data_IF_828607009841
#
_entry.id   IF_828607009841
#
_cell.length_a   1.000
_cell.length_b   1.000
_cell.length_c   1.000
_cell.angle_alpha   90.00
_cell.angle_beta   90.00
_cell.angle_gamma   90.00
#
_symmetry.space_group_name_H-M   'P 1'
#
loop_
_entity.id
_entity.type
_entity.pdbx_description
1 polymer ?
#
# COMPACT_ATOMS: atom_id res chain seq x y z
N UNK A 1 17.88 -4.71 11.46
CA UNK A 1 17.52 -5.53 10.76
C UNK A 1 17.94 -7.19 10.06
N UNK A 2 17.91 -8.02 10.82
CA UNK A 2 18.77 -9.33 9.65
C UNK A 2 18.47 -9.06 8.29
N UNK A 3 19.25 -9.73 7.38
CA UNK A 3 19.20 -10.41 6.48
C UNK A 3 18.13 -11.41 5.71
N UNK A 4 17.89 -12.07 6.52
CA UNK A 4 16.81 -12.58 6.69
C UNK A 4 15.00 -12.35 6.21
N UNK A 5 15.18 -11.54 7.97
CA UNK A 5 13.77 -10.44 7.77
C UNK A 5 13.58 -9.26 7.09
N UNK A 6 14.50 -8.79 6.45
CA UNK A 6 14.96 -7.82 5.57
C UNK A 6 13.97 -7.91 3.90
N UNK A 7 15.47 -9.59 3.66
CA UNK A 7 14.24 -10.23 2.55
C UNK A 7 12.91 -10.35 2.29
N UNK A 8 12.49 -11.15 3.40
CA UNK A 8 11.65 -11.82 3.79
C UNK A 8 10.44 -10.09 3.43
N UNK A 9 10.38 -9.34 4.29
CA UNK A 9 10.02 -8.21 3.99
C UNK A 9 9.85 -7.46 2.51
N UNK A 10 10.67 -7.37 2.20
CA UNK A 10 10.86 -6.89 0.40
C UNK A 10 10.38 -8.39 -0.34
N UNK A 11 10.35 -9.54 0.03
CA UNK A 11 9.38 -10.42 -0.66
C UNK A 11 7.80 -10.29 -0.64
N UNK A 12 7.56 -10.25 0.41
CA UNK A 12 5.78 -10.02 1.13
C UNK A 12 5.55 -8.57 0.52
N UNK A 13 6.33 -7.24 0.54
CA UNK A 13 6.14 -6.16 -0.56
C UNK A 13 6.29 -6.17 -1.92
N UNK A 14 7.31 -7.33 -2.57
CA UNK A 14 7.00 -7.12 -4.90
C UNK A 14 5.44 -8.16 -4.25
N UNK A 15 5.58 -9.39 -3.89
CA UNK A 15 4.40 -10.22 -3.82
C UNK A 15 2.58 -9.36 -4.00
N UNK A 16 2.63 -8.66 -3.11
CA UNK A 16 1.60 -8.17 -2.54
C UNK A 16 1.10 -6.66 -3.85
N UNK A 17 2.57 -6.09 -3.84
CA UNK A 17 2.30 -4.87 -5.13
C UNK A 17 2.14 -5.82 -6.60
N UNK A 18 2.56 -6.95 -7.04
CA UNK A 18 2.66 -7.01 -8.39
C UNK A 18 1.16 -7.71 -8.22
N UNK A 19 0.50 -8.59 -6.60
CA UNK A 19 -0.61 -9.00 -6.76
C UNK A 19 -1.47 -7.63 -6.88
N UNK A 20 -1.41 -6.93 -6.28
CA UNK A 20 -2.65 -5.56 -6.23
C UNK A 20 -2.62 -5.46 -7.98
N UNK A 21 -1.67 -4.80 -8.00
CA UNK A 21 -1.58 -4.40 -9.83
C UNK A 21 -2.17 -5.47 -10.93
N UNK A 22 -1.96 -6.79 -11.17
CA UNK A 22 -2.15 -7.51 -11.08
C UNK A 22 -3.86 -7.47 -11.26
N UNK A 23 -4.65 -7.19 -9.81
CA UNK A 23 -5.92 -7.03 -9.88
C UNK A 23 -6.40 -5.73 -10.51
N UNK A 24 -5.70 -4.75 -10.00
CA UNK A 24 -6.34 -3.41 -11.13
C UNK A 24 -6.41 -3.46 -12.46
N UNK A 25 -5.86 -4.13 -13.10
CA UNK A 25 -6.03 -5.00 -14.22
C UNK A 25 -6.72 -5.90 -14.71
N UNK A 26 -7.10 -6.91 -13.68
CA UNK A 26 -8.69 -7.81 -13.72
C UNK A 26 -9.41 -6.68 -13.74
N UNK A 27 -10.02 -5.88 -12.73
CA UNK A 27 -11.11 -4.52 -12.52
C UNK A 27 -11.09 -4.00 -13.92
N UNK A 28 -10.23 -3.38 -14.51
CA UNK A 28 -10.29 -2.55 -15.69
C UNK A 28 -10.34 -3.46 -16.85
N UNK A 29 -10.27 -4.77 -16.65
CA UNK A 29 -10.72 -5.71 -17.96
C UNK A 29 -12.06 -5.95 -17.22
N UNK A 30 -12.84 -5.97 -16.91
CA UNK A 30 -14.09 -6.94 -16.34
C UNK A 30 -15.19 -4.84 -16.67
N UNK A 31 -14.34 -4.02 -15.88
CA UNK A 31 -15.16 -2.34 -16.27
C UNK A 31 -14.64 -2.64 -17.57
N UNK A 32 -14.24 -2.54 -18.62
CA UNK A 32 -14.22 -2.62 -20.36
C UNK A 32 -15.30 -3.62 -21.05
N UNK A 33 -15.29 -4.89 -20.38
CA UNK A 33 -16.06 -5.66 -20.67
C UNK A 33 -17.63 -5.48 -20.35
N UNK A 34 -17.51 -4.81 -19.14
CA UNK A 34 -19.43 -5.04 -18.66
C UNK A 34 -19.67 -3.23 -19.35
N UNK A 35 -18.55 -2.53 -19.75
CA UNK A 35 -19.29 -1.05 -20.31
C UNK A 35 -19.35 -1.41 -21.89
N UNK A 36 -18.46 -2.37 -22.79
CA UNK A 36 -19.01 -2.68 -24.04
C UNK A 36 -20.20 -3.74 -24.05
N UNK A 37 -20.39 -4.31 -23.17
CA UNK A 37 -21.29 -5.50 -23.05
C UNK A 37 -23.19 -4.83 -22.77
N UNK A 38 -22.54 -4.34 -21.59
CA UNK A 38 -23.99 -3.64 -20.69
C UNK A 38 -23.66 -4.89 -19.91
N UNK A 39 -23.04 -6.10 -19.85
CA UNK A 39 -23.71 -7.04 -18.50
C UNK A 39 -23.11 -6.65 -17.22
N UNK A 40 -24.07 -6.58 -16.59
CA UNK A 40 -23.67 -6.34 -14.80
C UNK A 40 -23.27 -7.02 -14.26
N UNK A 41 -22.94 -7.92 -14.81
CA UNK A 41 -22.31 -9.24 -14.18
C UNK A 41 -21.04 -9.48 -14.06
N UNK A 42 -20.69 -8.20 -14.67
CA UNK A 42 -18.86 -8.06 -14.81
C UNK A 42 -18.75 -7.30 -13.76
N UNK A 43 -19.39 -5.68 -13.51
CA UNK A 43 -19.49 -5.00 -12.50
C UNK A 43 -19.49 -6.21 -11.20
N UNK A 44 -20.38 -6.64 -10.82
CA UNK A 44 -20.68 -7.59 -9.76
C UNK A 44 -19.64 -8.64 -9.96
N UNK A 45 -18.73 -9.06 -10.14
CA UNK A 45 -17.20 -9.55 -10.19
C UNK A 45 -16.45 -9.05 -10.23
N UNK A 46 -16.46 -7.58 -10.66
CA UNK A 46 -15.37 -6.41 -10.14
C UNK A 46 -15.30 -6.38 -8.98
N UNK A 47 -16.23 -6.36 -7.94
CA UNK A 47 -16.58 -5.77 -6.58
C UNK A 47 -16.51 -7.09 -6.19
N UNK A 48 -16.91 -8.20 -6.17
CA UNK A 48 -16.04 -9.40 -5.56
C UNK A 48 -14.68 -9.48 -5.44
N UNK A 49 -13.93 -9.23 -6.59
CA UNK A 49 -12.72 -9.29 -6.43
C UNK A 49 -12.09 -7.88 -5.84
N UNK A 50 -12.29 -6.72 -5.43
CA UNK A 50 -12.24 -5.64 -5.24
C UNK A 50 -12.28 -5.72 -3.87
N UNK A 51 -13.67 -5.98 -3.23
CA UNK A 51 -13.39 -5.93 -1.63
C UNK A 51 -12.63 -7.59 -0.88
N UNK A 52 -12.46 -8.59 -1.78
CA UNK A 52 -12.25 -9.85 -1.23
C UNK A 52 -10.57 -9.94 -1.74
N UNK A 53 -10.06 -9.63 -2.55
CA UNK A 53 -8.50 -9.50 -2.86
C UNK A 53 -7.79 -8.45 -2.73
N UNK A 54 -8.01 -7.61 -3.71
CA UNK A 54 -7.53 -6.44 -4.04
C UNK A 54 -6.96 -5.48 -3.46
N UNK A 55 -7.89 -5.06 -2.29
CA UNK A 55 -8.01 -4.20 -0.92
C UNK A 55 -6.91 -4.78 -0.08
N UNK A 56 -6.78 -6.51 0.41
CA UNK A 56 -6.23 -6.90 0.99
C UNK A 56 -4.82 -6.75 0.36
N UNK A 57 -4.61 -6.76 -1.08
CA UNK A 57 -3.54 -6.81 -1.40
C UNK A 57 -2.22 -5.14 -1.74
N UNK A 58 -3.64 -4.18 -1.56
CA UNK A 58 -2.90 -3.19 -1.55
C UNK A 58 -2.97 -2.63 -0.13
N UNK A 59 -3.66 -2.95 0.70
CA UNK A 59 -3.44 -2.56 2.05
C UNK A 59 -2.21 -3.67 2.83
N UNK A 60 -1.85 -4.83 2.85
CA UNK A 60 -0.34 -5.43 2.68
C UNK A 60 1.06 -4.82 1.82
N UNK A 61 0.51 -4.34 0.65
CA UNK A 61 1.60 -3.49 -0.12
C UNK A 61 2.18 -2.03 0.43
N UNK A 62 0.61 -1.44 0.80
CA UNK A 62 1.25 -0.08 1.47
C UNK A 62 1.79 -0.13 2.40
N UNK A 63 1.33 -1.04 3.60
CA UNK A 63 1.79 -0.92 4.57
C UNK A 63 3.31 -1.82 4.87
N UNK A 64 3.74 -2.97 4.10
CA UNK A 64 5.04 -3.28 3.79
C UNK A 64 5.75 -2.32 3.22
N UNK A 65 5.81 -1.55 2.15
CA UNK A 65 6.05 -0.17 1.88
C UNK A 65 6.77 1.10 2.85
N UNK A 66 5.37 1.23 3.47
CA UNK A 66 6.01 2.04 4.83
C UNK A 66 6.85 1.47 5.76
N UNK A 67 6.70 0.11 6.37
CA UNK A 67 7.63 -1.25 6.97
C UNK A 67 9.31 -0.25 6.53
N UNK A 68 9.12 -1.06 5.02
CA UNK A 68 10.68 -1.06 4.47
C UNK A 68 11.49 0.17 4.18
N UNK A 69 10.45 1.59 4.29
CA UNK A 69 10.86 3.00 4.77
C UNK A 69 11.32 3.20 5.94
N UNK A 70 10.57 2.72 6.88
CA UNK A 70 11.11 2.78 8.58
C UNK A 70 11.97 2.16 8.83
N UNK A 71 12.34 0.95 8.24
CA UNK A 71 13.29 0.01 8.95
C UNK A 71 14.64 0.17 8.02
N UNK A 72 14.70 0.98 6.80
CA UNK A 72 16.03 0.58 6.18
C UNK A 72 16.34 2.07 6.14
N UNK A 73 17.72 2.34 6.02
CA UNK A 73 18.03 4.10 5.70
C UNK A 73 17.26 4.75 4.94
N UNK A 74 16.55 4.52 4.08
CA UNK A 74 15.66 5.31 3.20
C UNK A 74 14.76 6.41 4.23
N UNK A 75 14.05 5.86 5.14
CA UNK A 75 13.09 6.93 5.82
C UNK A 75 11.72 7.67 5.20
N UNK A 76 11.42 7.71 5.64
CA UNK A 76 10.47 8.59 4.75
C UNK A 76 9.98 9.82 3.57
N UNK A 77 11.07 10.73 4.53
CA UNK A 77 11.45 11.97 3.59
C UNK A 77 12.61 12.04 3.67
N UNK A 78 13.64 11.53 3.38
CA UNK A 78 14.80 11.09 3.38
C UNK A 78 15.12 11.63 1.96
N UNK A 79 14.26 10.63 0.74
CA UNK A 79 14.37 10.88 -0.48
C UNK A 79 13.80 10.81 -1.29
N UNK A 80 13.65 11.53 -2.36
CA UNK A 80 12.51 11.95 -3.25
C UNK A 80 11.52 10.73 -3.67
N UNK A 81 12.21 9.84 -4.44
CA UNK A 81 11.44 8.53 -4.39
C UNK A 81 10.59 8.22 -3.78
N UNK A 82 11.17 7.79 -2.63
CA UNK A 82 10.35 7.38 -1.02
C UNK A 82 9.19 8.36 -1.27
N UNK A 83 10.04 9.70 -0.90
CA UNK A 83 8.51 10.32 -0.62
C UNK A 83 7.33 10.34 -1.83
N UNK A 84 7.73 10.56 -2.90
CA UNK A 84 6.71 10.45 -4.08
C UNK A 84 5.81 9.19 -3.75
N UNK A 85 6.68 7.73 -3.49
CA UNK A 85 5.93 6.59 -3.66
C UNK A 85 4.82 7.33 -2.39
N UNK A 86 5.06 7.20 -1.25
CA UNK A 86 4.30 7.47 -0.64
C UNK A 86 2.74 8.13 -0.48
N UNK A 87 3.09 9.68 -0.62
CA UNK A 87 2.60 10.58 -2.00
C UNK A 87 1.32 9.63 -2.78
N UNK A 88 1.77 9.01 -3.48
CA UNK A 88 0.71 8.30 -5.04
C UNK A 88 0.50 7.33 -3.81
N UNK A 89 1.09 6.06 -3.23
CA UNK A 89 0.57 5.52 -2.35
C UNK A 89 -1.07 5.92 -1.18
N UNK A 90 -1.15 7.24 -1.05
CA UNK A 90 -1.94 7.72 0.03
C UNK A 90 -3.17 8.44 -1.49
N UNK A 91 -2.40 8.97 -2.12
CA UNK A 91 -3.58 9.39 -3.06
C UNK A 91 -4.54 8.43 -3.65
N UNK A 92 -3.84 7.22 -3.88
CA UNK A 92 -5.01 5.80 -4.46
C UNK A 92 -5.17 5.53 -3.50
N UNK A 93 -4.80 5.03 -2.41
CA UNK A 93 -5.63 4.51 -1.22
C UNK A 93 -7.32 5.51 -1.40
N UNK A 94 -7.05 7.00 -1.02
CA UNK A 94 -7.88 7.82 -0.64
C UNK A 94 -8.90 7.70 -2.21
N UNK A 95 -8.00 7.77 -3.53
CA UNK A 95 -9.24 7.50 -4.75
C UNK A 95 -9.78 5.72 -4.64
N UNK A 96 -9.20 5.26 -4.37
CA UNK A 96 -10.21 4.04 -4.07
C UNK A 96 -11.37 3.85 -3.09
N UNK A 97 -10.99 4.21 -2.07
CA UNK A 97 -11.91 4.23 -0.91
C UNK A 97 -13.21 5.45 -1.41
N UNK A 98 -12.92 6.88 -1.79
CA UNK A 98 -13.72 7.74 -1.80
C UNK A 98 -14.47 8.28 -3.22
N UNK A 99 -14.18 7.45 -4.04
CA UNK A 99 -14.53 7.45 -5.66
C UNK A 99 -14.80 6.20 -6.16
N UNK A 100 -13.61 4.75 -6.44
CA UNK A 100 -13.92 3.91 -7.21
C UNK A 100 -14.71 2.75 -6.41
N UNK A 101 -14.56 2.71 -5.18
CA UNK A 101 -14.77 1.72 -4.27
C UNK A 101 -17.49 2.13 -4.77
N UNK A 102 -17.14 3.51 -4.36
CA UNK A 102 -18.58 3.55 -4.51
C UNK A 102 -18.90 3.69 -5.64
N UNK A 103 -18.01 3.89 -6.79
CA UNK A 103 -18.68 3.76 -8.46
C UNK A 103 -18.57 2.76 -8.21
N UNK A 104 -18.06 1.53 -8.34
CA UNK A 104 -17.80 0.09 -8.71
C UNK A 104 -19.35 -0.18 -8.02
N UNK A 105 -19.47 -0.21 -6.64
CA UNK A 105 -20.98 -0.61 -6.03
C UNK A 105 -22.22 -0.46 -6.56
N UNK A 106 -22.34 1.09 -6.69
CA UNK A 106 -23.37 1.99 -7.87
C UNK A 106 -23.57 1.02 -9.23
N UNK A 107 -22.56 0.66 -9.76
CA UNK A 107 -22.66 0.27 -10.93
C UNK A 107 -22.80 -1.21 -11.05
N UNK A 108 -22.60 -2.31 -9.90
CA UNK A 108 -23.01 -3.16 -9.73
C UNK A 108 -24.39 -3.58 -9.14
N UNK A 109 -24.74 -2.89 -8.73
CA UNK A 109 -26.13 -2.71 -8.38
C UNK A 109 -27.06 -2.11 -9.55
N UNK A 110 -26.74 -1.61 -10.13
CA UNK A 110 -27.48 -1.11 -11.60
C UNK A 110 -27.82 0.26 -10.97
N UNK A 111 -26.88 1.13 -10.15
CA UNK A 111 -27.58 1.99 -9.92
C UNK A 111 -27.61 2.79 -10.70
N UNK A 112 -26.78 3.21 -11.56
CA UNK A 112 -25.89 4.30 -12.53
C UNK A 112 -25.36 3.55 -13.70
N UNK A 113 -25.57 4.51 -15.04
CA UNK A 113 -25.58 4.15 -16.05
C UNK A 113 -23.48 3.73 -16.31
N UNK A 114 -22.83 2.69 -17.37
CA UNK A 114 -21.33 2.72 -17.21
C UNK A 114 -20.48 4.15 -17.75
N UNK A 115 -20.13 4.17 -17.22
CA UNK A 115 -19.00 5.63 -18.13
C UNK A 115 -17.78 5.23 -18.22
N UNK A 116 -16.39 5.85 -19.07
CA UNK A 116 -15.34 5.63 -19.11
C UNK A 116 -14.09 6.00 -17.73
N UNK A 117 -15.05 6.48 -16.60
CA UNK A 117 -14.33 6.51 -15.36
C UNK A 117 -14.17 5.59 -14.68
N UNK A 118 -14.57 4.68 -14.85
CA UNK A 118 -14.30 3.41 -13.95
C UNK A 118 -12.99 2.93 -14.76
N UNK A 119 -13.23 2.09 -15.67
CA UNK A 119 -11.93 1.71 -16.89
C UNK A 119 -10.55 2.58 -16.61
N UNK A 120 -10.76 3.75 -17.24
CA UNK A 120 -9.81 4.97 -16.62
C UNK A 120 -9.21 4.66 -15.49
N UNK A 121 -9.84 5.05 -14.37
CA UNK A 121 -9.56 4.80 -12.60
C UNK A 121 -8.75 3.76 -12.59
N UNK A 122 -9.06 2.78 -13.10
CA UNK A 122 -7.95 1.20 -12.60
C UNK A 122 -7.41 0.78 -13.23
N UNK A 123 -7.56 1.47 -14.32
CA UNK A 123 -6.28 1.75 -15.53
C UNK A 123 -4.73 2.66 -14.68
N UNK A 124 -5.39 3.63 -14.70
CA UNK A 124 -4.10 4.76 -13.43
C UNK A 124 -3.61 4.24 -12.44
N UNK A 125 -4.45 3.26 -12.14
CA UNK A 125 -4.39 2.76 -10.56
C UNK A 125 -2.85 1.82 -11.38
N UNK A 126 -3.41 0.66 -12.21
CA UNK A 126 -2.10 -0.06 -12.38
C UNK A 126 -1.00 0.35 -13.06
N UNK A 127 -1.48 1.81 -13.08
CA UNK A 127 -0.08 2.47 -14.29
C UNK A 127 0.94 3.21 -12.94
N UNK A 128 0.45 3.83 -12.19
CA UNK A 128 0.76 4.38 -10.60
C UNK A 128 1.83 3.20 -9.73
N UNK A 129 1.22 2.18 -9.41
CA UNK A 129 1.66 0.89 -8.95
C UNK A 129 3.55 0.49 -9.94
N UNK A 130 2.73 0.33 -11.13
CA UNK A 130 4.29 0.07 -12.15
C UNK A 130 5.20 1.42 -12.13
N UNK A 131 4.37 2.34 -12.16
CA UNK A 131 5.24 3.51 -12.13
C UNK A 131 6.21 3.86 -10.78
N UNK A 132 5.60 3.08 -9.46
CA UNK A 132 6.02 3.27 -8.20
C UNK A 132 7.25 2.15 -8.56
N UNK A 133 7.03 0.58 -9.06
CA UNK A 133 8.18 -0.45 -9.43
C UNK A 133 9.12 0.50 -9.80
N UNK A 134 9.42 0.91 -11.05
CA UNK A 134 10.23 1.75 -11.64
C UNK A 134 10.59 2.41 -10.53
N UNK A 135 10.16 4.04 -10.13
CA UNK A 135 11.09 4.60 -8.89
C UNK A 135 12.03 3.71 -7.92
N UNK A 136 11.03 2.50 -7.81
CA UNK A 136 12.07 1.43 -6.68
C UNK A 136 13.21 1.20 -6.99
N UNK A 137 13.27 0.70 -8.36
CA UNK A 137 14.47 0.15 -9.49
C UNK A 137 15.43 1.39 -9.97
N UNK A 138 15.44 2.29 -10.52
CA UNK A 138 15.85 3.87 -10.78
C UNK A 138 16.24 3.82 -9.55
N UNK A 139 15.58 4.58 -8.70
CA UNK A 139 15.61 5.77 -7.71
C UNK A 139 16.03 7.05 -8.13
N UNK A 140 15.85 7.77 -8.97
CA UNK A 140 15.97 8.92 -9.42
C UNK A 140 15.92 9.82 -8.25
N UNK A 141 16.55 10.93 -8.48
CA UNK A 141 16.71 12.05 -7.66
C UNK A 141 17.43 11.72 -6.20
N UNK A 142 18.34 12.29 -6.04
CA UNK A 142 19.06 12.43 -4.76
C UNK A 142 18.11 12.39 -3.48
N UNK A 143 18.57 12.76 -2.50
CA UNK A 143 17.63 13.30 -0.90
C UNK A 143 17.25 14.80 -1.21
N UNK A 144 16.46 14.51 -0.08
CA UNK A 144 15.22 15.96 0.42
C UNK A 144 16.21 17.02 0.88
N UNK A 145 15.83 18.08 0.85
CA UNK A 145 16.93 19.34 1.05
C UNK A 145 17.42 19.31 2.78
N UNK A 146 16.21 18.98 3.06
CA UNK A 146 16.30 19.11 4.85
C UNK A 146 16.70 17.77 5.49
N UNK A 147 17.47 17.09 4.49
CA UNK A 147 18.12 15.90 4.94
C UNK A 147 19.46 15.92 4.75
N UNK A 148 20.01 16.92 5.71
CA UNK A 148 21.33 17.23 5.20
C UNK A 148 22.89 16.30 5.56
N UNK A 149 22.21 15.25 6.69
CA UNK A 149 23.38 13.94 6.98
C UNK A 149 22.06 12.84 6.69
N UNK A 150 22.72 11.68 6.77
CA UNK A 150 22.05 10.61 6.94
C UNK A 150 21.91 10.60 8.70
N UNK A 151 20.79 10.44 9.07
CA UNK A 151 20.30 9.87 10.31
C UNK A 151 20.99 8.30 10.44
N UNK A 152 21.50 7.89 10.90
CA UNK A 152 22.02 6.90 11.35
C UNK A 152 20.25 5.80 12.04
N UNK A 153 20.03 5.11 11.05
CA UNK A 153 18.71 4.44 11.47
C UNK A 153 19.09 3.89 12.71
N UNK A 154 19.27 3.73 14.03
CA UNK A 154 19.12 2.32 14.69
C UNK A 154 18.52 1.15 14.75
N UNK A 155 19.27 -0.06 14.76
CA UNK A 155 18.10 -1.21 14.71
C UNK A 155 17.24 -1.40 15.28
N UNK A 156 16.16 -2.11 14.49
CA UNK A 156 14.44 -2.39 15.10
C UNK A 156 15.23 -3.21 16.11
N UNK A 157 14.17 -3.77 17.42
CA UNK A 157 14.62 -4.82 18.40
C UNK A 157 14.36 -5.73 17.18
N UNK A 158 15.15 -6.81 17.87
CA UNK A 158 14.86 -8.53 16.99
C UNK A 158 13.55 -8.91 17.04
N UNK A 159 12.69 -8.75 18.46
CA UNK A 159 11.03 -9.19 17.75
C UNK A 159 9.87 -8.42 17.04
N UNK A 160 10.64 -7.22 16.46
CA UNK A 160 9.68 -6.19 15.53
C UNK A 160 9.62 -6.62 14.23
N UNK A 161 10.87 -6.88 13.69
CA UNK A 161 10.04 -7.78 12.41
C UNK A 161 8.75 -8.95 12.51
N UNK A 162 8.79 -9.55 13.56
CA UNK A 162 7.88 -9.95 13.34
C UNK A 162 6.36 -9.79 13.41
N UNK A 163 6.57 -9.07 14.47
CA UNK A 163 5.11 -8.21 14.61
C UNK A 163 4.67 -7.68 13.41
N UNK A 164 5.91 -6.64 12.44
CA UNK A 164 5.31 -6.65 10.90
C UNK A 164 4.92 -7.13 10.07
N UNK A 165 5.42 -9.06 10.01
CA UNK A 165 4.40 -9.92 9.26
C UNK A 165 3.38 -10.12 9.78
N UNK A 166 2.79 -10.25 11.12
CA UNK A 166 1.61 -10.45 11.73
C UNK A 166 0.66 -9.83 11.71
N UNK A 167 1.30 -8.42 11.34
CA UNK A 167 0.24 -7.08 11.21
C UNK A 167 -0.84 -7.27 10.00
N UNK A 168 -0.57 -7.64 8.83
CA UNK A 168 -1.44 -8.08 7.31
C UNK A 168 -2.21 -9.49 7.89
N UNK A 169 -1.91 -10.21 8.42
CA UNK A 169 -2.59 -11.29 9.26
C UNK A 169 -3.17 -10.89 9.84
N UNK A 170 -3.04 -10.34 10.99
CA UNK A 170 -4.21 -9.80 12.02
C UNK A 170 -5.39 -8.81 11.43
N UNK A 171 -4.67 -7.67 10.64
CA UNK A 171 -6.03 -6.83 10.30
C UNK A 171 -6.94 -7.50 8.87
N UNK A 172 -6.01 -8.81 8.43
CA UNK A 172 -7.22 -9.45 7.78
C UNK A 172 -8.03 -10.79 8.59
N UNK A 173 -7.85 -10.98 9.39
CA UNK A 173 -8.50 -11.37 10.10
C UNK A 173 -9.40 -10.97 11.06
N UNK A 174 -9.17 -9.56 11.65
CA UNK A 174 -9.91 -8.83 11.86
C UNK A 174 -11.21 -8.57 10.99
N UNK A 175 -10.62 -8.37 9.96
CA UNK A 175 -11.96 -7.68 8.91
C UNK A 175 -12.83 -9.15 8.58
N UNK A 176 -12.30 -10.55 8.16
CA UNK A 176 -13.17 -11.45 8.13
C UNK A 176 -14.14 -11.56 9.80
N UNK A 177 -13.66 -11.96 10.49
CA UNK A 177 -14.32 -12.23 12.00
C UNK A 177 -15.01 -11.24 12.57
N UNK A 178 -14.84 -9.52 12.77
CA UNK A 178 -15.21 -8.98 13.62
C UNK A 178 -16.11 -8.04 12.93
N UNK A 179 -15.36 -7.40 11.61
CA UNK A 179 -16.04 -6.07 10.80
C UNK A 179 -16.79 -6.39 9.91
N UNK A 180 -16.58 -7.73 8.77
CA UNK A 180 -17.39 -7.94 7.36
C UNK A 180 -16.33 -7.07 6.74
N UNK A 181 -15.96 -5.77 6.90
CA UNK A 181 -15.13 -4.89 5.65
C UNK A 181 -13.91 -5.12 6.21
N UNK A 182 -13.00 -4.74 5.28
CA UNK A 182 -11.61 -4.38 5.51
C UNK A 182 -11.21 -3.11 6.58
N UNK A 183 -10.48 -3.24 7.29
CA UNK A 183 -10.27 -2.36 8.35
C UNK A 183 -8.63 -2.60 9.06
N UNK A 184 -7.73 -1.96 8.19
CA UNK A 184 -6.04 -1.91 8.22
C UNK A 184 -5.89 -1.13 9.52
N UNK A 185 -6.64 -1.44 10.96
CA UNK A 185 -6.40 -0.95 12.25
C UNK A 185 -4.61 -1.15 12.69
N UNK A 186 -4.13 -1.98 12.55
CA UNK A 186 -2.75 -2.28 13.19
C UNK A 186 -1.78 -1.99 12.27
N UNK A 187 -2.18 -1.66 10.97
CA UNK A 187 -1.61 -1.00 9.87
C UNK A 187 -1.54 0.52 10.28
N UNK A 188 -2.20 1.37 10.27
CA UNK A 188 -2.44 2.32 10.82
C UNK A 188 -1.74 2.43 12.16
N UNK A 189 -1.82 1.52 13.15
CA UNK A 189 -1.27 1.88 14.63
C UNK A 189 0.43 1.75 13.99
N UNK A 190 0.55 1.04 13.62
CA UNK A 190 2.20 -0.20 13.51
C UNK A 190 2.87 1.30 12.42
N UNK A 191 2.05 1.61 11.66
CA UNK A 191 2.94 2.83 10.41
C UNK A 191 3.34 4.12 11.04
N UNK A 192 2.01 4.73 11.98
CA UNK A 192 2.07 5.55 12.61
C UNK A 192 2.97 5.67 13.62
N UNK A 193 2.87 4.61 14.37
CA UNK A 193 3.37 4.35 15.90
C UNK A 193 4.61 4.32 16.25
N UNK A 194 5.29 3.05 15.28
CA UNK A 194 6.22 2.85 14.79
C UNK A 194 7.66 4.39 15.03
N UNK A 195 7.04 5.21 14.19
CA UNK A 195 8.67 6.34 13.97
C UNK A 195 8.43 6.90 15.63
N UNK A 196 7.22 7.04 16.02
CA UNK A 196 7.58 8.24 17.36
C UNK A 196 7.98 7.72 18.36
N UNK A 197 7.48 5.80 18.20
CA UNK A 197 8.06 4.90 19.55
C UNK A 197 9.62 5.19 19.41
N UNK A 198 10.09 4.46 18.09
CA UNK A 198 11.49 4.94 17.50
C UNK A 198 12.31 6.20 17.84
N UNK A 199 11.51 7.30 17.51
CA UNK A 199 12.46 8.90 18.09
C UNK A 199 12.87 8.80 19.55
N UNK A 200 11.58 8.01 20.79
CA UNK A 200 11.83 8.36 21.65
C UNK A 200 12.86 7.13 22.67
N UNK A 201 13.11 6.03 22.23
CA UNK A 201 13.65 5.02 22.64
C UNK A 201 14.97 4.15 22.05
N UNK A 202 14.93 4.82 20.85
CA UNK A 202 16.34 4.91 20.15
C UNK A 202 16.99 6.04 19.37
N UNK A 203 16.92 6.81 20.37
CA UNK A 203 17.38 8.22 20.28
C UNK A 203 19.23 7.68 20.27
N UNK A 204 20.04 7.83 19.79
CA UNK A 204 21.78 8.32 20.13
C UNK A 204 22.05 8.60 21.49
N UNK A 205 22.46 8.14 22.37
CA UNK A 205 22.97 8.58 23.72
C UNK A 205 23.30 9.67 23.32
N UNK A 206 23.53 11.23 23.92
CA UNK A 206 24.22 12.18 24.23
C UNK A 206 25.66 11.74 23.78
N UNK A 207 26.35 12.18 22.92
CA UNK A 207 27.88 12.18 23.20
C UNK A 207 28.66 12.91 24.02
N UNK A 208 28.78 11.36 24.80
CA UNK A 208 29.65 12.38 26.22
C UNK A 208 30.92 13.09 25.79
N UNK A 209 30.38 14.51 26.31
CA UNK A 209 31.78 15.60 25.91
C UNK A 209 32.66 15.56 27.31
#
# INVERSE_FOLDING_TARGET
MGRTNRNLLVWLHVLTSVGWMSQALALFTLNVYGMATGDRNAYVMAELLDENVLVHLANGSIFTGFMLSALTRWGYFQYWWVLLKSVISLVQLNVAILLLGPALTALAEGGTAPTPAMPVGTLLMASAIAFQGWLSIAKPWKRTPWTAKPVPSPAPPAWFPYVVLAVPVADFALALLVFGNPAPIFFVLTAVGYPFWRSRHLAPAPASG
#
